data_IF_632303330119
#
_entry.id   IF_632303330119
#
_cell.length_a   1.000
_cell.length_b   1.000
_cell.length_c   1.000
_cell.angle_alpha   90.00
_cell.angle_beta   90.00
_cell.angle_gamma   90.00
#
_symmetry.space_group_name_H-M   'P 1'
#
loop_
_entity.id
_entity.type
_entity.pdbx_description
1 polymer ?
#
# COMPACT_ATOMS: atom_id res chain seq x y z
N UNK A 1 21.01 -3.98 10.18
CA UNK A 1 21.51 -5.50 10.08
C UNK A 1 22.35 -5.57 8.54
N UNK A 2 23.21 -5.12 8.96
CA UNK A 2 24.07 -4.31 7.28
C UNK A 2 23.82 -6.13 5.92
N UNK A 3 23.42 -6.10 5.30
CA UNK A 3 23.59 -7.26 3.65
C UNK A 3 24.93 -7.71 3.23
N UNK A 4 26.01 -6.97 3.82
CA UNK A 4 27.76 -7.46 4.10
C UNK A 4 27.66 -6.56 2.37
N UNK A 5 27.48 -5.73 1.38
CA UNK A 5 27.59 -4.97 0.29
C UNK A 5 27.15 -3.76 0.83
N UNK A 6 28.08 -2.12 -0.43
CA UNK A 6 27.24 -1.09 0.39
C UNK A 6 26.63 -0.88 -1.11
N UNK A 7 25.21 -0.24 -0.49
CA UNK A 7 23.86 0.55 -1.46
C UNK A 7 23.50 1.86 -1.27
N UNK A 8 23.21 2.69 -2.15
CA UNK A 8 22.79 4.05 -1.86
C UNK A 8 21.37 3.97 -0.92
N UNK A 9 20.75 3.29 -0.24
CA UNK A 9 19.84 3.11 0.65
C UNK A 9 20.64 2.03 1.99
N UNK A 10 20.26 2.33 2.95
CA UNK A 10 20.92 1.89 4.01
C UNK A 10 20.15 -0.10 4.01
N UNK A 11 20.21 -1.47 4.70
CA UNK A 11 19.77 -2.05 4.75
C UNK A 11 19.33 -2.32 6.05
N UNK A 12 18.99 -1.65 6.89
CA UNK A 12 18.16 -1.12 8.14
C UNK A 12 16.95 0.06 7.46
N UNK A 13 17.14 1.00 6.78
CA UNK A 13 16.34 1.84 6.80
C UNK A 13 15.29 1.13 6.00
N UNK A 14 15.86 -0.09 5.00
CA UNK A 14 15.07 -0.53 3.87
C UNK A 14 13.57 -1.48 4.88
N UNK A 15 14.12 -1.99 5.96
CA UNK A 15 14.14 -3.08 6.57
C UNK A 15 12.41 -2.10 7.45
N UNK A 16 12.97 -1.12 8.00
CA UNK A 16 12.30 -0.18 8.99
C UNK A 16 11.18 0.25 8.06
N UNK A 17 10.90 0.77 7.12
CA UNK A 17 10.30 0.92 5.93
C UNK A 17 9.51 -0.31 5.38
N UNK A 18 9.67 -1.15 5.36
CA UNK A 18 9.21 -2.58 4.95
C UNK A 18 7.81 -2.58 4.55
N UNK A 19 7.47 -2.60 6.29
CA UNK A 19 5.84 -2.59 5.99
C UNK A 19 4.99 -1.53 5.81
N UNK A 20 5.34 -0.42 5.33
CA UNK A 20 4.72 0.87 4.87
C UNK A 20 4.62 0.71 3.06
N UNK A 21 5.79 -0.12 2.93
CA UNK A 21 5.85 -0.63 1.36
C UNK A 21 4.78 -1.67 1.28
N UNK A 22 4.57 -2.38 2.11
CA UNK A 22 3.84 -3.44 1.54
C UNK A 22 2.27 -2.95 1.99
N UNK A 23 2.22 -1.99 2.70
CA UNK A 23 0.73 -1.50 2.96
C UNK A 23 0.50 0.11 1.56
N UNK A 24 1.27 0.30 0.88
CA UNK A 24 1.48 1.18 0.11
C UNK A 24 1.10 2.68 0.51
N UNK A 25 1.68 2.71 1.71
CA UNK A 25 1.35 4.28 2.59
C UNK A 25 2.48 4.70 2.65
N UNK A 26 3.30 4.59 1.62
CA UNK A 26 4.37 5.93 1.46
C UNK A 26 4.42 7.06 -0.10
N UNK A 27 5.44 7.58 -0.20
CA UNK A 27 4.75 8.62 -1.41
C UNK A 27 5.67 7.49 -2.04
N UNK A 28 5.63 8.34 -3.59
CA UNK A 28 6.13 7.60 -5.14
C UNK A 28 7.75 7.60 -5.13
N UNK A 29 7.93 8.43 -4.42
CA UNK A 29 9.43 8.79 -4.15
C UNK A 29 10.14 7.86 -3.46
N UNK A 30 9.27 7.61 -2.42
CA UNK A 30 9.98 7.29 -1.37
C UNK A 30 10.48 5.14 -1.49
N UNK A 31 8.78 4.90 -2.84
CA UNK A 31 8.39 3.51 -2.96
C UNK A 31 9.58 3.11 -4.05
N UNK A 32 10.25 3.93 -4.79
CA UNK A 32 11.28 3.99 -5.79
C UNK A 32 12.46 3.60 -5.30
N UNK A 33 12.78 4.13 -4.53
CA UNK A 33 14.01 3.54 -3.39
C UNK A 33 14.32 2.33 -2.88
N UNK A 34 12.86 2.12 -2.08
CA UNK A 34 12.79 0.70 -1.94
C UNK A 34 13.48 -0.46 -2.42
N UNK A 35 11.76 -0.24 -3.65
CA UNK A 35 12.43 -0.85 -5.06
C UNK A 35 13.79 -1.50 -5.30
N UNK A 36 14.25 -0.38 -5.58
CA UNK A 36 15.87 0.01 -6.05
C UNK A 36 16.44 -1.39 -4.98
N UNK A 37 16.70 -1.13 -3.82
CA UNK A 37 17.41 -1.75 -3.11
C UNK A 37 16.92 -3.16 -2.79
N UNK A 38 15.13 -3.42 -3.10
CA UNK A 38 15.27 -4.71 -2.82
C UNK A 38 15.71 -5.62 -4.36
N UNK A 39 15.62 -4.68 -5.43
CA UNK A 39 16.15 -5.72 -6.71
C UNK A 39 17.68 -5.62 -7.08
N UNK A 40 18.63 -5.42 -5.65
CA UNK A 40 19.56 -5.09 -5.68
C UNK A 40 20.50 -6.47 -4.51
N UNK A 41 19.43 -5.80 -3.56
CA UNK A 41 19.90 -6.87 -2.93
C UNK A 41 18.75 -8.40 -2.11
N UNK A 42 19.83 -9.25 -2.60
CA UNK A 42 18.94 -10.42 -2.24
C UNK A 42 18.42 -11.03 -0.77
N UNK A 43 19.44 -11.15 -0.11
CA UNK A 43 18.96 -10.83 1.67
C UNK A 43 18.20 -9.66 2.63
N UNK A 44 17.39 -8.61 1.59
CA UNK A 44 16.73 -7.97 1.86
C UNK A 44 15.58 -8.19 1.47
N UNK A 45 15.50 -9.00 -0.28
CA UNK A 45 14.10 -9.17 -0.71
C UNK A 45 13.93 -10.58 -0.35
N UNK A 46 14.15 -11.54 0.42
CA UNK A 46 13.94 -12.82 1.49
C UNK A 46 12.92 -12.18 2.26
N UNK A 47 13.47 -10.83 3.16
CA UNK A 47 13.07 -10.26 4.05
C UNK A 47 11.77 -9.94 3.87
N UNK A 48 11.40 -9.30 2.84
CA UNK A 48 10.42 -8.43 2.21
C UNK A 48 9.55 -9.52 2.24
N UNK A 49 9.81 -10.91 1.35
CA UNK A 49 9.31 -12.05 1.17
C UNK A 49 8.35 -12.75 2.17
N UNK A 50 9.25 -12.80 3.26
CA UNK A 50 8.34 -13.14 4.15
C UNK A 50 7.62 -12.31 4.80
N UNK A 51 7.90 -11.09 4.99
CA UNK A 51 7.06 -10.55 5.88
C UNK A 51 5.77 -10.45 4.43
N UNK A 52 5.45 -10.39 3.40
CA UNK A 52 4.11 -10.43 2.69
C UNK A 52 3.47 -11.79 2.94
N UNK A 53 4.40 -12.93 3.07
CA UNK A 53 3.85 -14.00 3.59
C UNK A 53 2.77 -13.82 5.10
N UNK A 54 4.08 -13.47 6.11
CA UNK A 54 3.00 -13.35 7.59
C UNK A 54 1.84 -12.14 6.99
N UNK A 55 2.13 -11.27 6.61
CA UNK A 55 1.02 -10.17 6.33
C UNK A 55 -0.80 -11.10 5.61
N UNK A 56 -0.39 -12.01 4.73
CA UNK A 56 -1.12 -12.88 4.11
C UNK A 56 -1.88 -13.83 4.86
N UNK A 57 -0.83 -14.43 6.06
CA UNK A 57 -1.29 -15.24 7.08
C UNK A 57 -2.16 -14.56 7.70
N UNK A 58 -2.17 -13.53 8.34
CA UNK A 58 -2.75 -12.69 9.05
C UNK A 58 -3.64 -12.20 8.58
N UNK A 59 -3.96 -11.50 7.40
CA UNK A 59 -5.52 -11.04 6.40
C UNK A 59 -6.60 -12.54 6.48
N UNK A 60 -5.15 -13.96 5.69
CA UNK A 60 -6.59 -14.54 6.00
C UNK A 60 -7.17 -15.12 7.13
N UNK A 61 -6.12 -15.33 8.58
CA UNK A 61 -7.14 -15.59 10.05
C UNK A 61 -7.74 -14.65 10.22
N UNK A 62 -7.55 -13.23 10.35
CA UNK A 62 -8.24 -12.43 10.89
C UNK A 62 -9.08 -12.12 9.55
N UNK A 63 -9.24 -12.02 8.46
CA UNK A 63 -10.65 -11.61 7.61
C UNK A 63 -11.35 -12.37 7.08
N UNK A 64 -11.79 -13.40 7.70
CA UNK A 64 -12.82 -14.10 7.22
C UNK A 64 -14.49 -13.35 7.78
N UNK A 65 -13.92 -12.53 8.68
CA UNK A 65 -15.36 -11.81 9.04
C UNK A 65 -15.80 -10.66 7.78
N UNK A 66 -16.69 -11.75 6.76
CA UNK A 66 -17.25 -11.49 6.05
C UNK A 66 -17.95 -9.65 6.53
N UNK A 67 -17.70 -8.41 5.86
CA UNK A 67 -18.20 -7.57 5.88
C UNK A 67 -19.74 -7.28 6.24
N UNK A 68 -20.59 -6.86 7.09
CA UNK A 68 -22.03 -6.69 6.94
C UNK A 68 -22.68 -6.27 5.37
N UNK A 69 -23.49 -6.95 4.67
CA UNK A 69 -23.50 -7.06 3.24
C UNK A 69 -23.81 -5.44 3.10
N UNK A 70 -25.00 -5.10 4.41
CA UNK A 70 -25.21 -3.52 3.87
C UNK A 70 -24.27 -2.65 4.01
N UNK A 71 -23.37 -2.81 5.15
CA UNK A 71 -22.23 -1.79 4.77
C UNK A 71 -21.31 -1.67 3.30
N UNK A 72 -21.32 -2.71 1.93
CA UNK A 72 -21.12 -2.39 1.10
C UNK A 72 -21.78 -1.56 0.28
N UNK A 73 -23.05 -1.84 0.57
CA UNK A 73 -24.06 -1.51 -0.16
C UNK A 73 -24.04 -0.03 0.35
N UNK A 74 -23.73 0.77 1.53
CA UNK A 74 -24.08 1.77 1.95
C UNK A 74 -22.75 2.80 1.52
N UNK A 75 -21.78 2.05 1.54
CA UNK A 75 -20.29 2.88 0.47
C UNK A 75 -20.88 2.71 -0.90
N UNK A 76 -20.85 1.91 -1.74
CA UNK A 76 -21.04 2.26 -2.98
C UNK A 76 -22.36 3.53 -3.13
N UNK A 77 -23.29 3.49 -2.50
CA UNK A 77 -24.52 4.38 -2.39
C UNK A 77 -23.70 5.61 -1.70
N UNK A 78 -22.58 6.22 -0.94
CA UNK A 78 -22.20 7.49 -0.89
C UNK A 78 -21.23 7.41 -2.19
N UNK A 79 -20.06 6.73 -2.33
CA UNK A 79 -19.06 7.00 -3.72
C UNK A 79 -19.88 7.33 -4.59
N UNK A 80 -21.34 7.16 -5.46
CA UNK A 80 -22.23 7.68 -6.73
C UNK A 80 -22.64 8.98 -6.21
N UNK A 81 -22.77 9.06 -4.77
CA UNK A 81 -23.48 10.63 -4.53
C UNK A 81 -22.40 11.37 -4.89
N UNK A 82 -21.13 11.51 -4.02
CA UNK A 82 -20.23 11.78 -4.63
C UNK A 82 -19.78 12.23 -6.03
N UNK A 83 -19.84 11.17 -6.66
CA UNK A 83 -19.48 11.51 -8.24
C UNK A 83 -20.83 12.21 -8.99
N UNK A 84 -21.61 12.45 -8.16
CA UNK A 84 -23.03 13.29 -9.01
C UNK A 84 -22.62 14.83 -8.59
N UNK A 85 -22.75 14.94 -7.16
CA UNK A 85 -22.00 16.14 -7.04
C UNK A 85 -20.84 16.90 -7.58
N UNK A 86 -19.66 16.46 -7.93
CA UNK A 86 -18.86 16.53 -8.46
C UNK A 86 -19.17 16.95 -9.88
N UNK A 87 -19.82 16.17 -10.49
CA UNK A 87 -20.70 16.70 -12.08
C UNK A 87 -21.51 17.57 -12.41
N UNK A 88 -21.79 17.91 -10.85
CA UNK A 88 -23.04 19.17 -11.19
C UNK A 88 -22.02 19.98 -10.99
N UNK A 89 -21.14 20.51 -9.78
CA UNK A 89 -20.32 21.93 -10.07
C UNK A 89 -19.66 21.72 -11.46
N UNK A 90 -19.76 20.95 -11.92
CA UNK A 90 -18.61 21.13 -13.58
C UNK A 90 -19.40 21.98 -14.90
N UNK A 91 -20.71 22.53 -14.60
CA UNK A 91 -21.64 23.16 -15.39
C UNK A 91 -20.90 24.13 -15.73
N UNK A 92 -21.08 24.57 -17.03
CA UNK A 92 -20.68 25.91 -17.42
C UNK A 92 -21.48 27.38 -16.92
N UNK A 93 -20.60 27.81 -16.56
CA UNK A 93 -21.73 29.68 -15.68
C UNK A 93 -22.28 29.94 -17.19
N UNK A 94 -23.87 30.02 -16.60
CA UNK A 94 -25.06 30.58 -17.60
C UNK A 94 -24.48 32.56 -17.48
N UNK A 95 -24.05 32.69 -18.75
CA UNK A 95 -23.92 34.09 -18.71
C UNK A 95 -23.43 34.36 -20.05
#
# INVERSE_FOLDING_TARGET
MSCGKPHETDCSEVLERVFLFLDREMEDADCSQIQRHLDECAPCLQKYDLEGLVKSLVARSCGQDKPPSDLRQKVLLRIRAVHVEISEDSGPPAG
#
